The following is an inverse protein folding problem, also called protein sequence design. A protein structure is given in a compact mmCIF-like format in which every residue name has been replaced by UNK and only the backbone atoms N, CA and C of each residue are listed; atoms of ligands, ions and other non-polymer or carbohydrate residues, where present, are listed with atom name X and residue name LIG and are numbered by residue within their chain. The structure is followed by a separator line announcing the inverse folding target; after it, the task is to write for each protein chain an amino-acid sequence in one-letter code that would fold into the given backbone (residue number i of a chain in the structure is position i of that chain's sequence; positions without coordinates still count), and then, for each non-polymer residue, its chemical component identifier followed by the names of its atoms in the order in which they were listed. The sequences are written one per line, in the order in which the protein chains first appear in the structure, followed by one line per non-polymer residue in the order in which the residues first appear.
data_IF_707747931240
#
_entry.id   IF_707747931240
#
_cell.length_a   1.000
_cell.length_b   1.000
_cell.length_c   1.000
_cell.angle_alpha   90.00
_cell.angle_beta   90.00
_cell.angle_gamma   90.00
#
_symmetry.space_group_name_H-M   'P 1'
#
loop_
_entity.id
_entity.type
_entity.pdbx_description
1 polymer ?
#
# COMPACT_ATOMS: atom_id res chain seq x y z
N UNK A 1 13.50 77.53 10.48
CA UNK A 1 12.74 76.93 8.95
C UNK A 1 13.59 76.13 8.69
N UNK A 2 12.99 75.10 7.56
CA UNK A 2 13.69 73.74 6.87
C UNK A 2 15.12 74.30 6.18
N UNK A 3 16.40 73.84 6.17
CA UNK A 3 16.04 71.71 5.83
C UNK A 3 16.96 70.95 6.26
N UNK A 4 17.57 70.24 6.09
CA UNK A 4 17.69 69.16 4.81
C UNK A 4 18.54 67.61 5.13
N UNK A 5 17.64 66.33 4.53
CA UNK A 5 18.04 65.45 4.38
C UNK A 5 19.91 64.90 4.82
N UNK A 6 19.41 63.86 5.55
CA UNK A 6 19.87 62.00 5.35
C UNK A 6 19.43 61.36 5.99
N UNK A 7 19.36 59.96 6.14
CA UNK A 7 20.27 58.94 5.00
C UNK A 7 20.62 58.00 5.17
N UNK A 8 19.75 57.24 5.74
CA UNK A 8 20.23 55.75 6.47
C UNK A 8 18.89 55.20 7.75
N UNK A 9 18.70 53.83 7.86
CA UNK A 9 18.86 52.69 7.11
C UNK A 9 18.85 51.47 8.37
N UNK A 10 17.44 51.47 8.57
CA UNK A 10 17.26 50.42 9.38
C UNK A 10 15.43 49.69 9.37
N UNK A 11 15.18 49.47 7.58
CA UNK A 11 14.39 48.77 7.71
C UNK A 11 14.84 47.07 8.10
N UNK A 12 13.45 46.56 8.96
CA UNK A 12 13.13 45.75 9.84
C UNK A 12 13.60 44.47 9.42
N UNK A 13 14.82 43.38 9.18
CA UNK A 13 14.92 42.43 8.54
C UNK A 13 13.66 41.13 9.01
N UNK A 14 12.85 41.60 8.20
CA UNK A 14 11.84 40.06 8.06
C UNK A 14 12.29 39.61 7.01
N UNK A 15 12.36 38.68 7.25
CA UNK A 15 13.05 37.03 6.30
C UNK A 15 12.13 36.85 5.57
N UNK A 16 12.19 36.87 3.70
CA UNK A 16 11.59 36.58 2.70
C UNK A 16 11.59 35.20 2.58
N UNK A 17 10.86 35.20 2.99
CA UNK A 17 10.00 33.31 3.58
C UNK A 17 9.64 32.98 1.19
N UNK A 18 10.25 32.02 0.91
CA UNK A 18 10.39 31.75 -0.11
C UNK A 18 9.41 30.63 -0.75
N UNK A 19 8.41 30.86 -1.64
CA UNK A 19 7.51 30.54 -2.31
C UNK A 19 7.90 28.60 -2.37
N UNK A 20 7.55 27.72 -1.75
CA UNK A 20 7.97 26.46 -1.68
C UNK A 20 6.27 25.61 -1.96
N UNK A 21 6.04 25.62 -3.41
CA UNK A 21 5.04 25.04 -4.14
C UNK A 21 5.64 23.61 -4.20
N UNK A 22 6.12 22.62 -3.82
CA UNK A 22 7.30 21.48 -3.45
C UNK A 22 6.17 20.17 -3.95
N UNK A 23 5.77 20.66 -5.24
CA UNK A 23 4.91 19.45 -5.75
C UNK A 23 5.92 18.00 -5.79
N UNK A 24 5.76 17.41 -5.21
CA UNK A 24 6.47 15.93 -4.91
C UNK A 24 6.01 15.24 -5.78
N UNK A 25 6.12 14.74 -7.31
CA UNK A 25 6.62 13.91 -8.47
C UNK A 25 6.15 12.61 -7.81
N UNK A 26 5.08 12.25 -7.71
CA UNK A 26 4.34 10.64 -7.46
C UNK A 26 5.77 9.70 -8.69
N UNK A 27 6.09 9.27 -8.04
CA UNK A 27 7.36 7.69 -8.81
C UNK A 27 6.87 7.28 -9.22
N UNK A 28 6.05 7.28 -10.28
CA UNK A 28 5.93 6.27 -10.98
C UNK A 28 6.65 5.23 -11.72
N UNK A 29 7.11 4.01 -11.66
CA UNK A 29 8.20 3.55 -12.83
C UNK A 29 9.26 3.44 -12.85
N UNK A 30 10.17 2.85 -12.80
CA UNK A 30 11.47 2.26 -12.76
C UNK A 30 11.55 0.95 -12.38
N UNK A 31 11.52 -0.58 -12.74
CA UNK A 31 12.42 -1.06 -13.80
C UNK A 31 12.23 -2.42 -14.42
N UNK A 32 13.07 -2.94 -15.31
CA UNK A 32 12.69 -3.95 -16.15
C UNK A 32 12.33 -5.67 -16.10
N UNK A 33 11.84 -6.11 -16.75
CA UNK A 33 11.37 -7.72 -16.60
C UNK A 33 10.84 -8.52 -15.27
N UNK A 34 9.61 -9.24 -15.78
CA UNK A 34 9.36 -10.50 -15.37
C UNK A 34 8.37 -10.55 -13.82
N UNK A 35 9.03 -10.68 -12.67
CA UNK A 35 8.08 -10.86 -11.38
C UNK A 35 8.20 -9.99 -10.57
N UNK A 36 9.52 -8.84 -10.07
CA UNK A 36 9.24 -8.05 -9.32
C UNK A 36 7.81 -7.09 -9.04
N UNK A 37 7.15 -6.78 -10.36
CA UNK A 37 6.11 -5.88 -10.11
C UNK A 37 4.84 -6.93 -9.53
N UNK A 38 4.81 -8.21 -9.88
CA UNK A 38 3.55 -8.72 -9.69
C UNK A 38 4.03 -9.08 -8.00
N UNK A 39 5.12 -9.73 -7.43
CA UNK A 39 5.21 -10.31 -6.25
C UNK A 39 4.78 -8.47 -5.03
N UNK A 40 5.29 -7.58 -5.89
CA UNK A 40 5.33 -6.16 -5.05
C UNK A 40 4.00 -5.70 -4.83
N UNK A 41 3.14 -6.30 -5.92
CA UNK A 41 1.43 -5.92 -5.95
C UNK A 41 0.79 -7.08 -5.01
N UNK A 42 1.34 -8.14 -5.42
CA UNK A 42 0.16 -9.64 -4.48
C UNK A 42 0.29 -8.80 -3.20
N UNK A 43 1.63 -8.72 -2.56
CA UNK A 43 1.77 -8.25 -1.01
C UNK A 43 0.68 -7.14 -0.68
N UNK A 44 0.84 -6.37 -1.40
CA UNK A 44 -0.18 -4.99 -0.87
C UNK A 44 -1.54 -5.70 -0.71
N UNK A 45 -2.11 -6.46 -1.95
CA UNK A 45 -3.35 -6.95 -2.02
C UNK A 45 -3.46 -7.74 -0.57
N UNK A 46 -2.62 -8.53 0.03
CA UNK A 46 -2.52 -9.54 1.13
C UNK A 46 -2.28 -8.97 2.03
N UNK A 47 -1.67 -7.28 2.52
CA UNK A 47 -1.99 -6.44 3.14
C UNK A 47 -3.47 -5.56 3.81
N UNK A 48 -4.06 -5.75 2.60
CA UNK A 48 -4.95 -5.29 2.69
C UNK A 48 -6.29 -5.74 3.21
N UNK A 49 -6.52 -7.71 3.72
CA UNK A 49 -6.78 -8.26 3.86
C UNK A 49 -6.59 -8.55 5.04
N UNK A 50 -5.24 -8.46 5.79
CA UNK A 50 -5.07 -8.90 7.13
C UNK A 50 -6.16 -7.98 8.48
N UNK A 51 -6.49 -8.76 9.37
CA UNK A 51 -7.41 -8.78 9.97
C UNK A 51 -6.97 -7.85 11.50
N UNK A 52 -5.82 -8.45 11.92
CA UNK A 52 -4.86 -8.02 12.80
C UNK A 52 -3.74 -7.84 13.06
N UNK A 53 -2.87 -6.92 11.60
CA UNK A 53 -1.86 -6.93 11.29
C UNK A 53 -0.80 -6.72 12.71
N UNK A 54 -0.76 -6.18 13.80
CA UNK A 54 -0.01 -6.46 14.75
C UNK A 54 0.42 -7.67 15.59
N UNK A 55 -0.29 -8.69 15.73
CA UNK A 55 -1.07 -9.89 16.10
C UNK A 55 -0.19 -10.91 15.30
N UNK A 56 -1.19 -10.71 14.06
CA UNK A 56 -0.96 -11.95 12.97
C UNK A 56 -0.51 -11.20 11.43
N UNK A 57 0.58 -10.73 11.79
CA UNK A 57 1.01 -9.54 10.33
C UNK A 57 1.24 -10.26 9.47
N UNK A 58 1.54 -11.87 9.05
CA UNK A 58 1.33 -12.87 7.96
C UNK A 58 0.51 -13.75 7.61
N UNK A 59 -0.96 -13.39 8.39
CA UNK A 59 -1.82 -14.09 8.18
C UNK A 59 -3.00 -13.14 7.78
N UNK A 60 -3.77 -13.80 6.83
CA UNK A 60 -5.73 -13.71 6.80
C UNK A 60 -6.29 -14.03 7.57
N UNK A 61 -7.59 -14.33 8.35
CA UNK A 61 -7.87 -14.54 9.33
C UNK A 61 -9.23 -14.53 8.72
N UNK A 62 -10.43 -14.67 9.51
CA UNK A 62 -11.82 -14.99 9.20
C UNK A 62 -12.79 -13.71 8.45
N UNK A 63 -12.59 -12.79 8.97
CA UNK A 63 -12.82 -11.29 7.69
C UNK A 63 -12.04 -11.04 6.48
N UNK A 64 -11.08 -10.84 6.84
CA UNK A 64 -10.10 -10.65 5.59
C UNK A 64 -10.31 -11.94 4.61
N UNK A 65 -10.76 -13.15 4.71
CA UNK A 65 -11.35 -13.95 4.15
C UNK A 65 -12.49 -13.94 3.61
N UNK A 66 -13.27 -13.78 4.34
CA UNK A 66 -14.97 -13.30 3.45
C UNK A 66 -14.57 -12.10 2.64
N UNK A 67 -13.55 -11.02 3.22
CA UNK A 67 -13.91 -9.97 2.08
C UNK A 67 -12.66 -9.95 1.26
N UNK A 68 -11.96 -11.17 1.21
CA UNK A 68 -11.37 -11.37 0.15
C UNK A 68 -12.24 -12.43 -1.52
N UNK A 69 -12.69 -13.19 -0.24
CA UNK A 69 -13.60 -14.26 -1.41
C UNK A 69 -14.32 -12.85 -2.25
N UNK A 70 -15.28 -12.44 -1.24
CA UNK A 70 -15.96 -11.74 -1.98
C UNK A 70 -15.48 -10.68 -3.18
N UNK A 71 -14.43 -10.05 -2.74
CA UNK A 71 -13.92 -9.28 -3.79
C UNK A 71 -13.50 -10.00 -5.39
N UNK A 72 -13.28 -11.14 -4.91
CA UNK A 72 -13.35 -12.19 -6.43
C UNK A 72 -14.43 -13.15 -6.76
N UNK A 73 -15.88 -12.41 -6.13
CA UNK A 73 -17.08 -13.04 -6.35
C UNK A 73 -16.74 -14.46 -5.63
N UNK A 74 -16.56 -14.76 -4.95
CA UNK A 74 -16.88 -16.32 -4.53
C UNK A 74 -16.98 -16.41 -3.36
N UNK A 75 -17.51 -17.00 -2.83
CA UNK A 75 -18.50 -17.65 -1.27
C UNK A 75 -18.21 -18.91 -0.86
N UNK A 76 -17.59 -18.68 0.69
CA UNK A 76 -17.30 -19.66 1.22
C UNK A 76 -17.89 -20.77 1.56
N UNK A 77 -18.96 -21.07 0.53
CA UNK A 77 -20.09 -21.99 0.81
C UNK A 77 -19.93 -22.55 -0.63
N UNK A 78 -19.06 -21.68 -1.74
CA UNK A 78 -19.25 -22.64 -3.11
C UNK A 78 -17.84 -23.31 -3.03
N UNK A 79 -17.94 -24.32 -4.09
CA UNK A 79 -16.96 -25.21 -4.66
C UNK A 79 -15.94 -24.67 -5.13
N UNK A 80 -15.86 -23.89 -5.73
CA UNK A 80 -14.70 -22.81 -6.02
C UNK A 80 -14.11 -22.39 -5.00
N UNK A 81 -14.38 -21.82 -3.64
CA UNK A 81 -13.36 -21.87 -2.24
C UNK A 81 -12.43 -22.81 -2.35
N UNK A 82 -12.70 -24.08 -1.89
CA UNK A 82 -12.09 -25.93 -2.18
C UNK A 82 -10.50 -24.96 -3.11
N UNK A 83 -11.10 -24.76 -4.48
CA UNK A 83 -10.17 -24.57 -5.78
C UNK A 83 -8.99 -23.48 -5.35
N UNK A 84 -9.50 -22.81 -4.20
CA UNK A 84 -8.64 -21.35 -4.07
C UNK A 84 -8.08 -21.79 -2.87
N UNK A 85 -8.37 -22.73 -1.55
CA UNK A 85 -7.80 -23.10 -0.68
C UNK A 85 -6.78 -23.98 -1.10
N UNK A 86 -6.96 -24.82 -1.97
CA UNK A 86 -5.91 -25.83 -2.16
C UNK A 86 -4.91 -24.68 -2.95
N UNK A 87 -5.09 -23.87 -3.62
CA UNK A 87 -4.28 -23.05 -4.72
C UNK A 87 -3.64 -22.03 -3.83
N UNK A 88 -3.86 -21.93 -2.81
CA UNK A 88 -3.47 -21.20 -2.04
C UNK A 88 -2.72 -21.40 -0.61
N UNK A 89 -2.91 -22.84 -0.51
CA UNK A 89 -2.27 -23.31 0.42
C UNK A 89 -2.68 -23.15 1.95
N UNK A 90 -3.91 -23.29 1.86
CA UNK A 90 -5.04 -22.29 3.55
C UNK A 90 -4.51 -23.67 4.59
N UNK A 91 -4.44 -23.09 5.36
CA UNK A 91 -4.11 -24.03 6.56
C UNK A 91 -5.75 -24.65 7.45
N UNK A 92 -6.60 -23.80 7.26
CA UNK A 92 -7.85 -24.10 7.75
C UNK A 92 -8.71 -23.33 7.23
N UNK A 93 -9.78 -23.32 7.24
CA UNK A 93 -11.17 -23.13 6.27
C UNK A 93 -11.41 -21.70 6.84
N UNK A 94 -11.29 -20.22 5.46
CA UNK A 94 -11.48 -18.97 6.37
C UNK A 94 -10.17 -18.60 6.53
N UNK A 95 -8.71 -18.97 6.37
CA UNK A 95 -7.72 -18.62 6.66
C UNK A 95 -6.59 -18.59 5.18
N UNK A 96 -5.70 -17.38 5.49
CA UNK A 96 -4.98 -17.85 4.26
C UNK A 96 -3.47 -16.78 5.16
N UNK A 97 -2.39 -17.39 4.73
CA UNK A 97 -0.60 -17.48 5.00
C UNK A 97 -0.40 -16.29 4.14
N UNK A 98 0.68 -15.78 4.45
CA UNK A 98 1.29 -14.57 3.57
C UNK A 98 2.28 -15.38 2.42
N UNK A 99 2.79 -16.75 2.35
CA UNK A 99 3.86 -17.39 1.91
C UNK A 99 2.48 -18.04 1.11
N UNK A 100 1.42 -18.89 1.34
CA UNK A 100 0.48 -19.44 0.95
C UNK A 100 -0.12 -18.84 -0.20
N UNK A 101 -0.49 -17.54 0.03
CA UNK A 101 -1.07 -16.57 -0.84
C UNK A 101 -0.12 -15.88 -1.80
N UNK A 102 0.86 -15.74 -1.39
CA UNK A 102 2.35 -15.23 -2.66
C UNK A 102 2.28 -16.00 -3.45
N UNK A 103 2.81 -17.33 -2.77
CA UNK A 103 3.44 -18.17 -3.67
C UNK A 103 2.18 -19.19 -5.00
N UNK A 104 0.63 -18.92 -4.48
CA UNK A 104 -0.11 -19.81 -5.43
C UNK A 104 -0.32 -18.69 -6.38
N UNK A 105 -0.93 -17.56 -6.22
CA UNK A 105 -1.03 -16.07 -6.96
C UNK A 105 0.52 -16.28 -8.00
N UNK A 106 1.56 -16.30 -7.52
CA UNK A 106 2.72 -16.32 -8.32
C UNK A 106 3.23 -17.42 -9.59
N UNK A 107 1.82 -18.66 -9.05
CA UNK A 107 2.41 -19.85 -9.44
C UNK A 107 1.19 -19.82 -10.72
N UNK A 108 -0.09 -18.90 -11.13
CA UNK A 108 -0.65 -18.73 -12.31
C UNK A 108 -0.79 -17.56 -12.69
N UNK A 109 0.59 -16.85 -12.71
CA UNK A 109 0.89 -15.37 -13.37
C UNK A 109 1.83 -14.93 -13.34
#
# INVERSE_FOLDING_TARGET
MRTRSSGKSEYLCLPLAKPTRASKRRKFFQSPQGAGGATSSINKIFDSYRDSPDDNPDGIGIEGAMKFLGDIQVQLDEVTCLGIAELLKSPSMGEFTREGFLNGWRAVG
#
